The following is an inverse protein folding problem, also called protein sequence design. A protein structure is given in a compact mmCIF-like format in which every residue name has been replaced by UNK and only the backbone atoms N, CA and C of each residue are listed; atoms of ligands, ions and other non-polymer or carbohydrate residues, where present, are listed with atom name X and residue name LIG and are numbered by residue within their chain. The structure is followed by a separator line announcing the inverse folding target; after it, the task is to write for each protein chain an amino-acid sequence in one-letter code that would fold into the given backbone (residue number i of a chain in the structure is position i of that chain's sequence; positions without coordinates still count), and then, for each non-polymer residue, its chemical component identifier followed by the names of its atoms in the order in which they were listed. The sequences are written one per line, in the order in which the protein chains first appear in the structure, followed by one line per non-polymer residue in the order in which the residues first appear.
data_IF_691197675054
#
_entry.id   IF_691197675054
#
_cell.length_a   1.000
_cell.length_b   1.000
_cell.length_c   1.000
_cell.angle_alpha   90.00
_cell.angle_beta   90.00
_cell.angle_gamma   90.00
#
_symmetry.space_group_name_H-M   'P 1'
#
loop_
_entity.id
_entity.type
_entity.pdbx_description
1 polymer ?
#
# COMPACT_ATOMS: atom_id res chain seq x y z
N UNK A 1 -23.58 -16.34 0.56
CA UNK A 1 -22.35 -16.55 1.12
C UNK A 1 -21.57 -15.56 -0.25
N UNK A 2 -20.19 -14.87 0.00
CA UNK A 2 -19.23 -14.85 -1.40
C UNK A 2 -19.56 -15.94 -2.19
N UNK A 3 -18.88 -15.29 -3.49
CA UNK A 3 -18.64 -16.66 -4.18
C UNK A 3 -17.08 -17.10 -4.28
N UNK A 4 -16.72 -18.33 -4.05
CA UNK A 4 -15.29 -18.60 -4.56
C UNK A 4 -14.36 -17.63 -5.14
N UNK A 5 -15.19 -17.49 -6.58
CA UNK A 5 -14.29 -16.18 -7.58
C UNK A 5 -13.73 -14.55 -6.36
N UNK A 6 -14.81 -14.61 -5.84
CA UNK A 6 -15.19 -12.71 -5.40
C UNK A 6 -14.30 -13.11 -4.19
N UNK A 7 -14.33 -14.70 -3.43
CA UNK A 7 -13.01 -14.04 -2.01
C UNK A 7 -11.76 -14.06 -2.57
N UNK A 8 -11.49 -14.81 -3.55
CA UNK A 8 -10.32 -15.06 -4.39
C UNK A 8 -10.02 -14.11 -4.83
N UNK A 9 -10.32 -13.24 -5.57
CA UNK A 9 -10.37 -11.66 -6.47
C UNK A 9 -9.99 -10.71 -5.04
N UNK A 10 -11.04 -11.22 -3.79
CA UNK A 10 -10.44 -10.17 -3.03
C UNK A 10 -9.35 -10.29 -2.02
N UNK A 11 -9.15 -11.42 -2.00
CA UNK A 11 -7.35 -11.92 -1.33
C UNK A 11 -6.52 -11.45 -2.09
N UNK A 12 -6.64 -11.61 -3.93
CA UNK A 12 -5.16 -11.03 -4.79
C UNK A 12 -5.72 -9.65 -4.09
N UNK A 13 -6.27 -8.90 -3.95
CA UNK A 13 -6.54 -7.72 -4.17
C UNK A 13 -5.85 -7.48 -2.64
N UNK A 14 -5.90 -7.99 -1.41
CA UNK A 14 -5.23 -7.59 -0.55
C UNK A 14 -3.91 -7.71 -0.06
N UNK A 15 -3.42 -8.41 -1.23
CA UNK A 15 -1.83 -9.27 -1.44
C UNK A 15 -1.14 -7.89 -2.34
N UNK A 16 -1.86 -7.51 -3.21
CA UNK A 16 -1.29 -6.07 -4.13
C UNK A 16 -1.32 -5.09 -3.61
N UNK A 17 -2.50 -4.35 -2.57
CA UNK A 17 -2.45 -3.67 -1.56
C UNK A 17 -0.98 -3.21 -0.49
N UNK A 18 -0.79 -4.66 0.33
CA UNK A 18 0.60 -4.64 1.19
C UNK A 18 1.58 -5.00 0.26
N UNK A 19 1.88 -5.54 -1.02
CA UNK A 19 2.99 -4.87 -1.93
C UNK A 19 3.29 -4.04 -1.48
N UNK A 20 1.86 -2.73 -2.24
CA UNK A 20 2.05 -1.50 -3.14
C UNK A 20 2.34 -0.87 -1.78
N UNK A 21 2.00 -0.76 -0.86
CA UNK A 21 2.22 -0.24 0.59
C UNK A 21 3.18 -0.33 0.75
N UNK A 22 4.44 -1.76 1.07
CA UNK A 22 5.92 -1.69 0.81
C UNK A 22 6.33 -0.99 0.03
N UNK A 23 6.14 -1.15 -1.25
CA UNK A 23 7.26 -0.08 -2.22
C UNK A 23 7.05 1.03 -1.69
N UNK A 24 5.99 2.03 -1.65
CA UNK A 24 5.92 2.98 -0.92
C UNK A 24 6.74 3.62 -0.28
N UNK A 25 6.82 2.64 1.23
CA UNK A 25 7.38 3.15 2.19
C UNK A 25 9.16 2.94 2.18
N UNK A 26 9.19 1.97 0.89
CA UNK A 26 10.95 1.84 0.51
C UNK A 26 10.69 3.12 -0.59
N UNK A 27 10.05 3.43 -0.86
CA UNK A 27 10.62 4.77 -1.82
C UNK A 27 10.64 5.83 -0.62
N UNK A 28 9.87 6.16 0.31
CA UNK A 28 9.92 7.02 1.47
C UNK A 28 11.51 6.91 1.47
N UNK A 29 11.86 6.36 2.20
CA UNK A 29 12.79 5.88 3.02
C UNK A 29 14.07 6.23 2.30
N UNK A 30 14.02 6.00 0.36
CA UNK A 30 14.54 6.26 -0.17
C UNK A 30 15.01 8.41 -0.37
N UNK A 31 13.60 8.89 -0.81
CA UNK A 31 13.86 9.96 -0.61
C UNK A 31 14.26 10.95 1.19
N UNK A 32 13.55 10.15 1.83
CA UNK A 32 14.25 10.58 2.92
C UNK A 32 15.84 10.95 3.04
N UNK A 33 16.66 9.80 2.81
CA UNK A 33 18.16 9.88 2.53
C UNK A 33 18.13 10.67 1.56
N UNK A 34 17.81 10.87 0.07
CA UNK A 34 18.03 12.19 -0.30
C UNK A 34 18.09 13.42 -0.13
N UNK A 35 17.19 13.47 1.31
CA UNK A 35 16.79 15.10 1.76
C UNK A 35 15.76 15.61 0.70
N UNK A 36 14.67 14.66 0.26
CA UNK A 36 13.23 14.62 -0.60
C UNK A 36 12.50 14.69 0.22
N UNK A 37 12.47 15.38 1.44
CA UNK A 37 11.31 15.41 2.25
C UNK A 37 10.22 15.55 1.84
N UNK A 38 9.57 16.36 0.70
CA UNK A 38 8.35 16.41 0.28
C UNK A 38 7.84 14.91 -0.35
N UNK A 39 8.89 14.52 -1.29
CA UNK A 39 8.95 13.33 -1.55
C UNK A 39 8.44 12.27 -0.28
N UNK A 40 9.56 12.05 0.28
CA UNK A 40 9.48 10.78 1.41
C UNK A 40 7.89 10.88 2.14
N UNK A 41 7.41 12.56 2.81
CA UNK A 41 6.11 12.33 3.07
C UNK A 41 5.05 11.92 2.07
N UNK A 42 4.65 12.28 1.06
CA UNK A 42 3.88 11.76 -0.20
C UNK A 42 3.63 9.78 -0.28
N UNK A 43 4.87 9.80 0.27
CA UNK A 43 4.79 8.43 -0.18
C UNK A 43 4.70 7.39 1.23
N UNK A 44 5.04 7.94 2.36
CA UNK A 44 4.48 7.47 3.64
C UNK A 44 2.74 7.85 3.33
N UNK A 45 2.21 8.68 2.80
CA UNK A 45 1.14 9.03 3.16
C UNK A 45 0.04 7.88 2.13
N UNK A 46 0.63 7.55 0.90
CA UNK A 46 0.17 6.45 0.16
C UNK A 46 0.73 5.64 0.96
N UNK A 47 1.40 4.71 1.50
CA UNK A 47 1.42 3.64 2.19
C UNK A 47 0.37 3.40 2.87
N UNK A 48 -0.21 4.37 4.49
CA UNK A 48 -0.97 4.79 4.75
C UNK A 48 -2.26 4.37 4.13
N UNK A 49 -2.70 5.23 3.40
CA UNK A 49 -3.85 4.97 2.20
C UNK A 49 -4.01 3.60 1.92
N UNK A 50 -2.87 2.88 1.42
CA UNK A 50 -2.73 1.54 0.72
C UNK A 50 -3.17 0.40 2.09
N UNK A 51 -2.32 0.21 3.30
CA UNK A 51 -2.96 -0.58 4.43
C UNK A 51 -4.33 -0.18 5.14
N UNK A 52 -4.69 0.76 4.96
CA UNK A 52 -6.52 1.45 5.52
C UNK A 52 -7.53 0.85 4.34
N UNK A 53 -7.46 0.83 2.72
CA UNK A 53 -7.87 0.19 2.12
C UNK A 53 -8.14 -1.05 1.97
N UNK A 54 -7.42 -2.14 2.69
CA UNK A 54 -6.86 -3.67 2.82
C UNK A 54 -8.40 -3.56 4.09
N UNK A 55 -8.33 -3.10 4.86
CA UNK A 55 -9.34 -2.89 6.21
C UNK A 55 -10.93 -2.21 5.37
N UNK A 56 -10.93 -2.26 4.07
CA UNK A 56 -12.27 -1.88 3.61
C UNK A 56 -13.05 -2.71 2.71
N UNK A 57 -12.15 -4.02 2.55
CA UNK A 57 -12.13 -5.35 1.87
C UNK A 57 -12.88 -6.24 2.53
#
# INVERSE_FOLDING_TARGET
MLSKNLLEALNDQMNHEYFAAHAYMAMAAYCDKESYEGFANFFIQQAKKNVSMDKRL
#
